data_IF_698653829364
#
_entry.id   IF_698653829364
#
_cell.length_a   1.000
_cell.length_b   1.000
_cell.length_c   1.000
_cell.angle_alpha   90.00
_cell.angle_beta   90.00
_cell.angle_gamma   90.00
#
_symmetry.space_group_name_H-M   'P 1'
#
loop_
_entity.id
_entity.type
_entity.pdbx_description
1 polymer ?
#
# COMPACT_ATOMS: atom_id res chain seq x y z
N UNK A 1 -14.90 0.57 12.00
CA UNK A 1 -15.33 -0.02 10.49
C UNK A 1 -14.01 -0.58 9.68
N UNK A 2 -14.46 -1.67 9.01
CA UNK A 2 -13.12 -2.06 8.32
C UNK A 2 -12.62 -1.07 7.85
N UNK A 3 -11.10 -1.21 8.03
CA UNK A 3 -10.11 0.05 7.45
C UNK A 3 -10.32 0.45 6.04
N UNK A 4 -10.21 -0.47 5.16
CA UNK A 4 -10.69 -0.49 3.75
C UNK A 4 -11.71 0.17 3.34
N UNK A 5 -12.39 -0.35 4.09
CA UNK A 5 -14.17 0.62 3.93
C UNK A 5 -13.59 2.88 4.35
N UNK A 6 -13.16 2.89 4.97
CA UNK A 6 -12.69 3.94 5.19
C UNK A 6 -11.81 4.74 4.46
N UNK A 7 -11.10 3.66 3.73
CA UNK A 7 -10.02 4.08 2.58
C UNK A 7 -10.38 4.49 1.32
N UNK A 8 -11.76 3.15 1.21
CA UNK A 8 -12.60 3.39 -0.21
C UNK A 8 -13.62 4.28 0.38
N UNK A 9 -13.58 5.06 0.91
CA UNK A 9 -15.15 6.38 1.01
C UNK A 9 -14.14 7.64 0.84
N UNK A 10 -12.54 7.71 1.05
CA UNK A 10 -11.87 8.60 0.82
C UNK A 10 -11.24 8.84 -0.26
N UNK A 11 -11.09 7.36 -0.85
CA UNK A 11 -11.05 7.46 -2.02
C UNK A 11 -12.21 8.03 -3.16
N UNK A 12 -13.11 7.45 -2.90
CA UNK A 12 -14.11 8.02 -3.58
C UNK A 12 -14.66 9.38 -3.73
N UNK A 13 -14.35 9.75 -2.26
CA UNK A 13 -14.33 11.02 -2.09
C UNK A 13 -13.38 12.28 -3.56
N UNK A 14 -12.02 11.89 -3.24
CA UNK A 14 -11.08 11.95 -4.29
C UNK A 14 -11.21 12.02 -5.57
N UNK A 15 -11.80 11.39 -5.92
CA UNK A 15 -12.32 10.33 -7.26
C UNK A 15 -13.12 11.28 -7.74
N UNK A 16 -14.56 12.26 -6.99
CA UNK A 16 -15.16 12.71 -7.31
C UNK A 16 -14.72 14.30 -7.73
N UNK A 17 -14.09 14.45 -6.51
CA UNK A 17 -13.42 16.06 -6.51
C UNK A 17 -12.59 15.88 -7.98
N UNK A 18 -11.89 15.16 -8.21
CA UNK A 18 -10.77 14.98 -9.29
C UNK A 18 -11.41 15.37 -10.78
N UNK A 19 -12.70 14.58 -10.67
CA UNK A 19 -13.92 14.47 -11.75
C UNK A 19 -13.90 15.51 -12.21
N UNK A 20 -14.93 16.40 -10.60
CA UNK A 20 -15.53 17.60 -10.98
C UNK A 20 -14.74 18.57 -11.10
N UNK A 21 -13.15 18.63 -10.70
CA UNK A 21 -12.20 19.71 -11.51
C UNK A 21 -12.06 19.69 -12.33
N UNK A 22 -11.67 18.23 -13.02
CA UNK A 22 -11.26 18.02 -14.77
C UNK A 22 -12.65 18.52 -15.44
N UNK A 23 -13.89 18.64 -15.20
CA UNK A 23 -14.87 18.89 -16.04
C UNK A 23 -15.31 20.13 -15.80
N UNK A 24 -15.24 20.79 -15.08
CA UNK A 24 -15.14 22.25 -14.64
C UNK A 24 -14.08 22.83 -15.42
N UNK A 25 -12.68 22.57 -14.99
CA UNK A 25 -11.41 23.05 -15.84
C UNK A 25 -11.54 22.75 -17.77
N UNK A 26 -11.33 21.69 -18.12
CA UNK A 26 -11.92 21.55 -19.25
C UNK A 26 -12.99 22.29 -19.88
N UNK A 27 -14.46 22.49 -19.56
CA UNK A 27 -15.23 23.61 -19.84
C UNK A 27 -14.57 25.02 -19.97
N UNK A 28 -13.79 25.43 -18.92
CA UNK A 28 -12.92 26.72 -19.18
C UNK A 28 -12.03 26.96 -20.25
N UNK A 29 -11.23 25.92 -19.92
CA UNK A 29 -9.79 25.84 -20.76
C UNK A 29 -10.25 25.96 -22.26
N UNK A 30 -10.03 26.75 -23.35
CA UNK A 30 -9.93 27.37 -24.67
C UNK A 30 -9.92 26.21 -25.11
N UNK A 31 -10.41 25.99 -26.35
CA UNK A 31 -10.21 24.75 -27.35
C UNK A 31 -9.16 24.75 -27.99
N UNK A 32 -8.08 23.59 -27.90
CA UNK A 32 -7.22 23.51 -28.96
C UNK A 32 -5.63 24.20 -28.09
N UNK A 33 -5.75 24.36 -26.95
CA UNK A 33 -4.68 24.34 -25.75
C UNK A 33 -4.06 22.86 -25.29
N UNK A 34 -2.52 23.07 -25.17
CA UNK A 34 -2.27 22.06 -24.40
C UNK A 34 -2.66 21.75 -23.15
N UNK A 35 -3.50 22.41 -22.55
CA UNK A 35 -3.67 22.42 -21.12
C UNK A 35 -4.97 21.22 -21.23
N UNK A 36 -5.91 22.20 -22.60
CA UNK A 36 -7.56 21.50 -22.48
C UNK A 36 -7.10 19.87 -22.96
N UNK A 37 -5.96 19.43 -24.23
CA UNK A 37 -5.50 18.15 -24.46
C UNK A 37 -5.47 17.53 -23.07
N UNK A 38 -4.28 18.04 -22.07
CA UNK A 38 -4.11 16.99 -20.44
C UNK A 38 -5.65 17.30 -19.73
N UNK A 39 -6.53 17.97 -19.74
CA UNK A 39 -7.82 17.71 -19.28
C UNK A 39 -8.86 16.78 -19.93
N UNK A 40 -8.77 16.47 -21.07
CA UNK A 40 -9.59 15.59 -21.74
C UNK A 40 -8.64 14.20 -21.80
N UNK A 41 -7.61 14.34 -21.38
CA UNK A 41 -7.08 12.56 -21.38
C UNK A 41 -7.22 12.21 -20.43
N UNK A 42 -7.44 13.13 -19.35
CA UNK A 42 -8.09 13.41 -17.41
C UNK A 42 -9.53 12.89 -17.34
N UNK A 43 -9.93 12.76 -18.61
CA UNK A 43 -12.12 12.59 -18.59
C UNK A 43 -12.57 13.98 -18.48
N UNK A 44 -11.86 14.83 -19.08
CA UNK A 44 -12.70 16.04 -19.02
C UNK A 44 -14.77 16.52 -20.27
N UNK A 45 -14.13 15.06 -20.87
CA UNK A 45 -15.24 15.12 -21.94
C UNK A 45 -16.47 13.99 -21.53
N UNK A 46 -17.25 14.65 -20.66
CA UNK A 46 -18.71 13.69 -20.41
C UNK A 46 -19.66 13.10 -21.25
N UNK A 47 -19.96 11.98 -21.70
CA UNK A 47 -20.10 11.12 -21.27
C UNK A 47 -18.74 9.71 -21.28
N UNK A 48 -17.65 10.07 -21.92
CA UNK A 48 -16.48 9.50 -22.26
C UNK A 48 -16.03 9.03 -20.92
N UNK A 49 -15.62 10.49 -19.91
CA UNK A 49 -14.81 10.09 -19.08
C UNK A 49 -15.27 9.35 -17.45
N UNK A 50 -16.07 8.24 -17.64
CA UNK A 50 -16.65 7.36 -16.84
C UNK A 50 -15.50 6.41 -16.34
N UNK A 51 -15.00 5.73 -17.53
CA UNK A 51 -13.68 4.85 -17.22
C UNK A 51 -12.64 5.75 -16.70
N UNK A 52 -12.06 6.74 -17.00
CA UNK A 52 -11.14 7.74 -16.22
C UNK A 52 -11.51 7.87 -14.59
N UNK A 53 -12.82 7.86 -14.12
CA UNK A 53 -13.14 8.27 -12.68
C UNK A 53 -13.08 6.48 -12.02
N UNK A 54 -13.58 5.55 -12.86
CA UNK A 54 -12.55 4.73 -12.38
C UNK A 54 -11.45 4.15 -11.92
N UNK A 55 -11.16 4.92 -12.73
CA UNK A 55 -9.19 4.56 -12.67
C UNK A 55 -8.55 5.72 -11.52
N UNK A 56 -9.55 6.56 -11.72
CA UNK A 56 -8.88 7.56 -10.41
C UNK A 56 -9.29 6.81 -8.77
N UNK A 57 -10.53 6.35 -9.21
CA UNK A 57 -10.66 5.53 -8.00
C UNK A 57 -10.03 5.01 -7.15
N UNK A 58 -9.69 3.74 -8.45
CA UNK A 58 -8.70 2.72 -7.71
C UNK A 58 -7.37 3.77 -7.83
N UNK A 59 -7.30 4.25 -8.56
CA UNK A 59 -5.75 4.65 -7.88
C UNK A 59 -5.45 5.68 -6.32
N UNK A 60 -6.88 6.45 -6.74
CA UNK A 60 -6.92 6.84 -4.65
C UNK A 60 -7.14 5.47 -3.87
N UNK A 61 -7.74 4.65 -3.71
CA UNK A 61 -8.05 3.89 -3.33
C UNK A 61 -6.44 2.93 -2.97
N UNK A 62 -5.91 2.90 -3.94
CA UNK A 62 -4.50 2.16 -3.68
C UNK A 62 -3.66 3.00 -3.08
N UNK A 63 -3.59 4.14 -3.33
CA UNK A 63 -2.53 5.03 -2.00
C UNK A 63 -2.78 5.20 -1.59
N UNK A 64 -4.61 4.91 -0.63
CA UNK A 64 -4.68 5.50 0.86
C UNK A 64 -4.80 4.49 1.63
N UNK A 65 -4.34 2.87 0.95
CA UNK A 65 -4.03 1.60 1.08
C UNK A 65 -2.58 1.90 1.82
N UNK A 66 -1.67 2.02 0.69
CA UNK A 66 -0.19 2.29 0.53
C UNK A 66 -0.59 3.34 2.01
N UNK A 67 -0.56 4.26 2.08
CA UNK A 67 -0.76 5.38 2.98
C UNK A 67 -0.85 4.82 4.47
N UNK A 68 -2.21 3.84 4.55
CA UNK A 68 -2.61 3.00 5.98
C UNK A 68 -1.35 2.19 6.16
N UNK A 69 -0.73 1.14 4.99
CA UNK A 69 0.59 0.45 5.75
C UNK A 69 1.59 1.31 5.98
N UNK A 70 1.91 1.95 5.25
CA UNK A 70 3.02 2.76 5.84
C UNK A 70 2.88 3.70 7.35
N UNK A 71 1.86 4.22 7.56
CA UNK A 71 1.41 4.53 8.62
C UNK A 71 1.93 3.61 9.61
N UNK A 72 0.98 2.80 9.80
CA UNK A 72 1.24 1.60 10.37
C UNK A 72 2.72 0.91 11.08
N UNK A 73 3.55 1.12 9.80
CA UNK A 73 5.08 0.79 9.84
C UNK A 73 5.24 1.78 10.55
N UNK A 74 5.76 3.09 10.33
CA UNK A 74 5.80 4.27 11.07
C UNK A 74 5.25 4.37 12.87
N UNK A 75 4.18 4.24 13.13
CA UNK A 75 3.74 3.73 14.37
C UNK A 75 4.75 2.68 15.09
N UNK A 76 4.94 1.41 14.50
CA UNK A 76 5.64 0.51 15.06
C UNK A 76 6.99 0.52 14.84
N UNK A 77 7.19 1.59 14.50
CA UNK A 77 9.15 2.18 14.62
C UNK A 77 9.20 2.45 15.99
N UNK A 78 7.98 3.35 16.29
CA UNK A 78 8.08 3.74 17.77
C UNK A 78 8.42 3.07 18.87
N UNK A 79 7.87 2.10 18.86
CA UNK A 79 8.58 0.75 19.57
C UNK A 79 9.94 0.56 19.85
N UNK A 80 10.71 1.17 19.35
CA UNK A 80 12.43 0.91 19.12
C UNK A 80 12.78 2.07 20.28
N UNK A 81 12.12 3.11 19.98
CA UNK A 81 12.06 4.56 20.84
C UNK A 81 11.97 4.15 22.63
N UNK A 82 11.54 3.08 22.69
CA UNK A 82 10.86 2.65 24.20
C UNK A 82 12.09 2.18 24.58
N UNK A 83 13.20 1.85 23.99
CA UNK A 83 14.49 1.04 24.69
C UNK A 83 13.83 -0.54 25.16
N UNK A 84 13.34 -1.16 24.51
CA UNK A 84 13.10 -2.47 25.47
C UNK A 84 13.89 -3.48 25.62
N UNK A 85 14.71 -3.42 24.70
CA UNK A 85 16.39 -4.27 25.53
C UNK A 85 17.78 -3.72 25.91
N UNK A 86 18.25 -4.08 26.51
CA UNK A 86 19.60 -3.37 26.78
C UNK A 86 20.72 -3.55 25.91
N UNK A 87 20.86 -2.12 25.41
CA UNK A 87 21.57 -2.27 24.29
C UNK A 87 23.38 -2.09 24.27
N UNK A 88 23.51 -1.72 25.47
CA UNK A 88 25.01 -1.63 26.14
C UNK A 88 25.61 -2.79 25.95
N UNK A 89 27.15 -2.41 24.87
CA UNK A 89 28.04 -3.92 24.95
C UNK A 89 28.36 -4.39 26.21
N UNK A 90 28.79 -5.80 25.82
CA UNK A 90 28.83 -6.72 26.71
C UNK A 90 28.12 -7.18 27.76
N UNK A 91 26.86 -6.59 28.20
CA UNK A 91 25.79 -6.78 28.85
C UNK A 91 25.27 -8.85 28.77
N UNK A 92 25.54 -9.27 29.88
CA UNK A 92 24.94 -10.73 29.79
C UNK A 92 24.12 -10.84 30.96
N UNK A 93 22.81 -11.65 29.87
CA UNK A 93 21.60 -12.10 30.65
C UNK A 93 21.57 -13.04 31.64
N UNK A 94 21.57 -13.15 32.82
CA UNK A 94 20.52 -14.27 33.28
C UNK A 94 19.58 -14.97 33.01
N UNK A 95 18.58 -15.45 33.74
CA UNK A 95 18.12 -16.58 33.43
C UNK A 95 16.23 -15.38 34.18
N UNK A 96 17.38 -14.90 35.34
CA UNK A 96 16.14 -14.08 36.24
C UNK A 96 16.04 -12.39 35.29
N UNK A 97 17.36 -12.02 34.64
CA UNK A 97 16.93 -10.81 34.05
C UNK A 97 15.93 -10.76 32.85
N UNK A 98 15.93 -12.12 31.77
CA UNK A 98 15.08 -12.63 31.00
C UNK A 98 13.68 -12.12 31.57
N UNK A 99 13.47 -12.79 32.95
CA UNK A 99 11.79 -12.65 33.52
C UNK A 99 11.70 -10.76 33.93
N UNK A 100 12.88 -10.17 33.93
CA UNK A 100 12.17 -9.17 34.69
C UNK A 100 12.56 -7.83 33.35
N UNK A 101 13.39 -8.12 31.96
CA UNK A 101 12.75 -8.17 30.49
C UNK A 101 11.28 -7.70 30.17
N UNK A 102 10.66 -9.31 30.12
CA UNK A 102 9.23 -9.31 30.22
C UNK A 102 8.59 -8.48 30.95
N UNK A 103 8.36 -8.42 32.06
CA UNK A 103 7.47 -8.10 33.12
C UNK A 103 7.99 -6.08 32.59
N UNK A 104 8.81 -5.87 32.76
CA UNK A 104 9.23 -4.43 32.10
C UNK A 104 8.38 -4.17 30.81
N UNK A 105 8.46 -4.98 29.56
CA UNK A 105 8.15 -5.31 28.15
C UNK A 105 5.92 -5.07 28.64
N UNK A 106 6.09 -5.99 29.35
CA UNK A 106 4.69 -5.79 29.74
C UNK A 106 4.03 -4.64 30.33
N UNK A 107 4.79 -3.79 31.37
CA UNK A 107 4.31 -2.40 31.97
C UNK A 107 4.25 -1.47 30.71
N UNK A 108 5.44 -1.25 29.72
CA UNK A 108 5.36 -0.26 29.11
C UNK A 108 4.18 -0.39 27.90
N UNK A 109 3.70 -2.00 27.83
CA UNK A 109 2.53 -2.23 26.84
C UNK A 109 1.45 -1.48 27.77
N UNK A 110 1.33 -1.39 28.78
CA UNK A 110 0.10 -1.28 29.89
C UNK A 110 -0.35 0.19 29.71
N UNK A 111 0.82 1.19 29.63
CA UNK A 111 1.07 2.41 29.91
C UNK A 111 1.15 3.38 27.88
N UNK A 112 1.49 1.97 27.13
CA UNK A 112 1.18 1.97 26.10
C UNK A 112 0.15 1.33 25.03
N UNK A 113 0.78 1.13 23.81
CA UNK A 113 -0.25 0.13 22.57
C UNK A 113 0.78 -1.06 22.52
N UNK A 114 0.31 -2.06 22.14
CA UNK A 114 0.83 -3.03 21.94
C UNK A 114 1.82 -2.72 20.59
N UNK A 115 3.28 -3.40 20.31
CA UNK A 115 3.48 -3.61 19.26
C UNK A 115 3.98 -5.04 19.34
N UNK A 116 4.35 -4.80 17.37
CA UNK A 116 4.77 -6.11 17.01
C UNK A 116 5.73 -6.35 17.53
N UNK A 117 6.94 -5.63 17.99
CA UNK A 117 8.06 -5.61 18.50
C UNK A 117 8.01 -6.59 20.14
N UNK A 118 7.31 -5.52 21.48
CA UNK A 118 6.90 -6.10 22.50
C UNK A 118 6.22 -7.69 22.27
N UNK A 119 5.33 -7.85 21.58
CA UNK A 119 4.75 -9.04 21.16
C UNK A 119 6.31 -10.17 21.20
N UNK A 120 6.41 -9.87 19.91
CA UNK A 120 8.12 -10.85 19.61
C UNK A 120 8.90 -10.87 21.18
N UNK A 121 9.43 -10.15 21.77
CA UNK A 121 10.33 -10.04 22.70
C UNK A 121 9.11 -10.95 24.11
N UNK A 122 8.39 -10.45 24.47
CA UNK A 122 7.48 -11.83 25.24
C UNK A 122 7.64 -13.18 24.76
N UNK A 123 6.95 -13.02 23.68
CA UNK A 123 7.70 -15.02 22.76
C UNK A 123 8.65 -15.34 23.23
N UNK A 124 9.24 -14.65 23.05
CA UNK A 124 10.96 -15.27 23.32
C UNK A 124 11.10 -15.49 24.58
N UNK A 125 11.29 -14.34 25.70
CA UNK A 125 10.98 -14.47 26.94
C UNK A 125 10.22 -15.37 27.25
N UNK A 126 9.34 -15.93 27.54
CA UNK A 126 8.52 -16.95 27.30
C UNK A 126 8.89 -18.27 27.18
N UNK A 127 9.51 -18.81 26.04
CA UNK A 127 9.30 -19.55 25.14
C UNK A 127 11.05 -20.27 25.58
N UNK A 128 11.85 -19.22 26.11
CA UNK A 128 13.26 -19.16 26.93
C UNK A 128 13.22 -19.54 27.95
N UNK A 129 12.53 -19.07 28.86
CA UNK A 129 11.86 -19.62 30.52
C UNK A 129 11.12 -21.25 30.37
N UNK A 130 10.60 -21.29 29.57
CA UNK A 130 10.10 -22.63 29.35
C UNK A 130 10.90 -23.77 29.39
N UNK A 131 12.09 -23.80 28.38
CA UNK A 131 12.90 -24.68 27.60
C UNK A 131 13.98 -24.44 28.19
N UNK A 132 14.55 -23.29 28.54
CA UNK A 132 16.06 -23.20 28.82
C UNK A 132 17.17 -23.09 28.11
N UNK A 133 16.22 -23.17 27.04
CA UNK A 133 17.39 -23.16 25.57
C UNK A 133 16.75 -21.99 24.34
N UNK A 134 18.61 -21.48 24.64
CA UNK A 134 18.30 -19.93 23.37
C UNK A 134 18.44 -20.41 22.10
N UNK A 135 18.42 -21.44 21.51
CA UNK A 135 18.32 -21.98 20.11
C UNK A 135 16.51 -22.34 20.08
N UNK A 136 15.89 -22.39 20.86
CA UNK A 136 14.29 -22.64 20.71
C UNK A 136 13.71 -21.09 20.93
N UNK A 137 14.32 -20.34 22.19
CA UNK A 137 13.96 -18.98 21.57
C UNK A 137 14.03 -18.12 20.45
N UNK A 138 15.16 -18.92 19.90
CA UNK A 138 15.42 -18.11 18.24
C UNK A 138 14.51 -18.77 17.42
N UNK A 139 14.30 -19.81 17.26
CA UNK A 139 13.09 -20.37 16.65
C UNK A 139 11.76 -20.14 16.53
N UNK A 140 11.15 -19.48 17.98
CA UNK A 140 10.08 -18.42 18.09
C UNK A 140 10.19 -17.28 17.65
N UNK A 141 11.48 -16.83 17.81
CA UNK A 141 11.66 -15.60 17.15
C UNK A 141 11.97 -15.38 15.70
N UNK A 142 12.12 -16.25 14.45
CA UNK A 142 12.45 -16.36 13.39
C UNK A 142 10.73 -16.71 13.17
N UNK A 143 10.20 -17.71 13.43
CA UNK A 143 8.62 -18.16 13.33
C UNK A 143 8.04 -17.19 13.55
N UNK A 144 8.25 -16.13 14.54
CA UNK A 144 6.94 -15.34 14.64
C UNK A 144 7.31 -13.58 13.78
N UNK A 145 8.69 -13.93 13.50
CA UNK A 145 9.01 -12.82 12.55
C UNK A 145 7.86 -12.87 10.78
N UNK A 146 8.52 -14.18 10.28
CA UNK A 146 8.16 -14.87 9.23
C UNK A 146 6.33 -15.07 9.27
N UNK A 147 6.07 -14.90 10.22
CA UNK A 147 4.23 -15.24 10.44
C UNK A 147 3.86 -13.72 10.02
N UNK A 148 4.08 -12.77 10.73
CA UNK A 148 3.92 -11.78 10.77
C UNK A 148 4.30 -11.05 9.17
N UNK A 149 5.20 -11.30 9.17
CA UNK A 149 5.70 -10.50 7.46
C UNK A 149 4.96 -11.41 6.75
N UNK A 150 4.25 -12.53 6.79
CA UNK A 150 3.11 -13.49 6.17
C UNK A 150 1.76 -12.49 6.16
N UNK A 151 1.75 -12.47 7.57
CA UNK A 151 0.53 -11.69 7.56
C UNK A 151 0.18 -10.25 7.12
N UNK A 152 1.08 -9.33 7.59
CA UNK A 152 1.71 -8.03 6.50
C UNK A 152 1.02 -7.95 4.97
N UNK A 153 1.89 -8.80 4.43
CA UNK A 153 1.98 -9.29 2.51
C UNK A 153 0.71 -9.52 2.30
N UNK A 154 -0.11 -10.35 3.35
CA UNK A 154 -1.86 -10.42 3.06
C UNK A 154 -2.38 -9.66 3.26
N UNK A 155 -2.21 -8.68 3.93
CA UNK A 155 -2.59 -7.70 4.31
C UNK A 155 -2.93 -6.23 3.36
N UNK A 156 -1.47 -6.45 2.24
CA UNK A 156 -0.94 -5.69 0.97
C UNK A 156 -1.95 -6.28 -0.73
N UNK A 157 -2.36 -7.83 -0.32
CA UNK A 157 -3.16 -8.54 -1.44
C UNK A 157 -4.21 -7.22 -1.96
N UNK A 158 -4.82 -6.33 -1.34
CA UNK A 158 -5.35 -5.73 -2.19
C UNK A 158 -4.72 -4.41 -2.95
N UNK A 159 -4.03 -4.26 -2.41
CA UNK A 159 -2.88 -3.04 -2.70
C UNK A 159 -2.43 -3.64 -4.37
N UNK A 160 -2.27 -4.52 -4.36
CA UNK A 160 -1.56 -5.59 -5.36
C UNK A 160 -2.70 -5.47 -6.38
N UNK A 161 -3.74 -6.20 -6.17
CA UNK A 161 -5.34 -6.27 -6.65
C UNK A 161 -5.49 -5.06 -7.67
N UNK A 162 -5.58 -4.03 -7.00
CA UNK A 162 -5.84 -2.58 -7.54
C UNK A 162 -4.81 -2.13 -8.57
N UNK A 163 -3.54 -2.04 -8.16
CA UNK A 163 -2.38 -2.01 -8.82
C UNK A 163 -2.44 -2.78 -10.64
N UNK A 164 -3.46 -4.24 -10.04
CA UNK A 164 -3.47 -4.81 -11.24
C UNK A 164 -4.85 -4.44 -12.39
N UNK A 165 -5.80 -4.02 -11.34
CA UNK A 165 -7.02 -3.59 -12.28
C UNK A 165 -6.95 -2.16 -12.86
N UNK A 166 -6.30 -1.54 -12.49
CA UNK A 166 -5.67 -0.22 -12.65
C UNK A 166 -5.93 -0.13 -14.16
N UNK A 167 -4.57 -0.86 -15.11
CA UNK A 167 -4.47 -1.09 -16.49
C UNK A 167 -5.45 -2.17 -17.10
N UNK A 168 -6.33 -2.65 -16.27
CA UNK A 168 -7.40 -3.71 -16.99
C UNK A 168 -8.61 -2.58 -16.90
N UNK A 169 -8.67 -1.86 -16.31
CA UNK A 169 -9.72 -1.00 -16.86
C UNK A 169 -9.80 -0.23 -17.48
N UNK A 170 -8.69 0.94 -17.81
CA UNK A 170 -7.95 1.45 -19.10
C UNK A 170 -8.33 0.41 -20.45
N UNK A 171 -7.79 -0.62 -20.37
CA UNK A 171 -8.04 -1.48 -21.90
C UNK A 171 -9.22 -1.60 -21.65
N UNK A 172 -10.16 -2.28 -21.01
CA UNK A 172 -11.84 -1.91 -20.94
C UNK A 172 -12.07 -0.80 -21.73
N UNK A 173 -11.51 0.39 -21.77
CA UNK A 173 -12.17 1.32 -21.73
C UNK A 173 -11.83 1.84 -23.53
N UNK A 174 -10.72 1.48 -23.79
CA UNK A 174 -9.91 1.15 -25.13
C UNK A 174 -11.11 -0.15 -26.04
N UNK A 175 -11.21 -1.31 -25.40
CA UNK A 175 -12.28 -2.13 -26.43
C UNK A 175 -13.71 -1.30 -26.57
N UNK A 176 -14.52 -0.88 -25.38
CA UNK A 176 -15.65 0.14 -25.37
C UNK A 176 -15.41 1.13 -26.56
N UNK A 177 -14.45 2.06 -26.39
CA UNK A 177 -13.88 3.22 -27.69
C UNK A 177 -14.36 2.53 -28.61
N UNK A 178 -13.19 1.61 -28.80
CA UNK A 178 -13.15 0.94 -30.17
C UNK A 178 -13.96 0.32 -31.41
N UNK A 179 -14.93 -0.63 -30.25
CA UNK A 179 -16.29 -1.23 -30.68
C UNK A 179 -17.16 -0.16 -30.41
N UNK A 180 -17.34 0.74 -30.23
CA UNK A 180 -17.62 2.23 -30.43
C UNK A 180 -17.57 2.59 -32.01
N UNK A 181 -16.43 3.41 -32.07
CA UNK A 181 -15.84 3.35 -33.15
C UNK A 181 -16.14 2.49 -34.93
N UNK A 182 -16.33 1.42 -34.79
CA UNK A 182 -16.59 0.27 -35.53
C UNK A 182 -18.18 0.20 -35.52
N UNK A 183 -18.80 0.75 -34.76
CA UNK A 183 -20.67 0.46 -35.09
C UNK A 183 -20.75 1.71 -35.70
N UNK A 184 -20.43 2.77 -35.60
CA UNK A 184 -20.56 4.01 -36.12
C UNK A 184 -19.95 4.05 -38.21
N UNK A 185 -19.57 3.21 -38.16
CA UNK A 185 -18.43 3.01 -39.81
C UNK A 185 -19.53 2.28 -40.67
N UNK A 186 -21.02 1.72 -40.14
CA UNK A 186 -21.68 0.13 -40.67
C UNK A 186 -22.76 1.38 -41.28
N UNK A 187 -22.84 2.31 -40.39
CA UNK A 187 -24.63 3.06 -40.62
C UNK A 187 -24.12 4.18 -41.62
N UNK A 188 -23.20 4.84 -42.23
CA UNK A 188 -23.15 5.31 -43.47
C UNK A 188 -21.45 5.90 -43.91
N UNK A 189 -20.86 6.08 -44.88
CA UNK A 189 -19.78 6.50 -45.21
C UNK A 189 -19.69 8.18 -45.52
N UNK A 190 -20.14 8.91 -44.74
CA UNK A 190 -19.40 10.06 -44.92
C UNK A 190 -17.82 11.01 -44.12
N UNK A 191 -17.90 11.81 -44.77
CA UNK A 191 -16.67 12.64 -43.93
C UNK A 191 -16.57 13.22 -42.88
N UNK A 192 -18.02 13.14 -42.25
CA UNK A 192 -18.44 13.57 -40.41
C UNK A 192 -18.28 12.22 -39.99
N UNK A 193 -18.63 11.02 -40.59
CA UNK A 193 -18.30 9.21 -39.99
C UNK A 193 -16.74 9.46 -39.59
N UNK A 194 -15.95 9.98 -39.95
CA UNK A 194 -14.13 9.63 -40.28
C UNK A 194 -14.29 10.68 -38.98
N UNK A 195 -14.46 11.90 -38.98
CA UNK A 195 -14.02 12.85 -37.74
C UNK A 195 -14.29 12.09 -36.32
N UNK A 196 -15.90 11.68 -36.27
CA UNK A 196 -15.88 11.19 -35.32
C UNK A 196 -15.54 9.68 -35.11
N UNK A 197 -14.76 9.00 -35.65
CA UNK A 197 -14.49 7.68 -35.32
C UNK A 197 -12.98 8.20 -34.64
N UNK A 198 -12.18 8.90 -35.60
CA UNK A 198 -11.14 9.29 -35.47
C UNK A 198 -11.33 9.94 -33.43
N UNK A 199 -12.57 10.68 -33.46
CA UNK A 199 -12.15 10.90 -31.64
C UNK A 199 -12.86 10.27 -30.92
N UNK A 200 -13.48 9.09 -31.36
CA UNK A 200 -13.53 8.10 -30.47
C UNK A 200 -12.21 7.40 -30.13
N UNK A 201 -11.55 6.80 -31.07
CA UNK A 201 -10.29 6.24 -31.22
C UNK A 201 -9.34 7.36 -30.31
N UNK A 202 -8.97 8.65 -30.39
CA UNK A 202 -8.26 9.34 -29.43
C UNK A 202 -8.44 9.05 -27.64
N UNK A 203 -9.99 9.25 -27.48
CA UNK A 203 -10.45 8.89 -25.95
C UNK A 203 -9.90 7.65 -25.56
N UNK A 204 -9.88 6.64 -26.73
CA UNK A 204 -10.15 5.31 -26.39
C UNK A 204 -8.28 5.23 -26.10
N UNK A 205 -7.60 5.21 -26.68
CA UNK A 205 -6.14 4.81 -26.45
C UNK A 205 -5.54 6.49 -25.08
N UNK A 206 -5.94 7.88 -24.95
CA UNK A 206 -6.29 8.73 -23.61
C UNK A 206 -6.72 7.71 -22.52
N UNK A 207 -7.40 6.86 -22.58
CA UNK A 207 -8.07 6.38 -21.49
C UNK A 207 -6.82 5.10 -21.04
N UNK A 208 -6.34 4.53 -21.97
CA UNK A 208 -5.57 3.12 -21.83
C UNK A 208 -3.96 4.22 -21.42
N UNK A 209 -3.06 5.37 -21.92
CA UNK A 209 -2.50 5.81 -21.43
C UNK A 209 -2.62 6.60 -19.94
N UNK A 210 -3.44 7.27 -19.35
CA UNK A 210 -3.70 7.37 -18.25
C UNK A 210 -3.95 6.34 -17.43
N UNK A 211 -4.15 5.16 -17.79
CA UNK A 211 -4.42 3.97 -16.74
C UNK A 211 -2.87 3.55 -16.48
N UNK A 212 -2.02 3.45 -17.66
CA UNK A 212 -0.55 2.52 -17.17
C UNK A 212 0.37 3.79 -16.91
N UNK A 213 0.14 5.39 -16.58
CA UNK A 213 0.64 6.09 -16.33
C UNK A 213 0.70 6.16 -14.31
N UNK A 214 -0.88 6.11 -14.31
CA UNK A 214 -1.21 5.80 -13.19
C UNK A 214 -0.68 4.40 -12.25
N UNK A 215 -0.59 3.86 -12.91
CA UNK A 215 -0.81 2.41 -12.46
C UNK A 215 0.87 2.30 -11.99
N UNK A 216 1.45 2.47 -13.03
CA UNK A 216 3.50 2.67 -12.79
C UNK A 216 3.54 3.68 -11.99
N UNK A 217 2.98 4.64 -11.71
CA UNK A 217 3.41 5.41 -10.59
C UNK A 217 2.89 5.30 -8.68
N UNK A 218 1.82 4.06 -9.17
CA UNK A 218 0.79 3.53 -7.78
C UNK A 218 1.90 2.46 -7.30
N UNK A 219 2.68 1.46 -8.51
CA UNK A 219 3.36 0.38 -8.59
C UNK A 219 4.93 1.27 -7.83
N UNK A 220 5.68 2.32 -8.19
CA UNK A 220 6.63 2.52 -7.34
C UNK A 220 6.34 3.07 -5.96
N UNK A 221 5.76 3.64 -5.95
CA UNK A 221 5.18 3.72 -4.45
C UNK A 221 4.85 2.44 -3.48
N UNK A 222 4.28 1.69 -4.14
CA UNK A 222 3.79 0.10 -3.40
C UNK A 222 5.02 -0.31 -3.33
N UNK A 223 6.34 -0.37 -3.86
CA UNK A 223 7.58 -0.89 -3.92
C UNK A 223 8.17 -0.43 -3.17
N UNK A 224 8.26 1.04 -2.99
CA UNK A 224 9.15 2.10 -1.96
C UNK A 224 8.78 1.63 -0.66
N UNK A 225 7.42 1.68 0.10
CA UNK A 225 6.68 0.88 1.00
C UNK A 225 6.54 -0.42 1.58
N UNK A 226 6.81 -1.45 0.35
CA UNK A 226 7.32 -2.50 0.76
C UNK A 226 8.91 -3.28 1.05
N UNK A 227 9.64 -2.10 0.36
CA UNK A 227 11.25 -2.42 1.12
C UNK A 227 11.26 -1.70 2.33
N UNK A 228 10.01 -0.65 2.63
CA UNK A 228 10.43 -0.32 4.23
C UNK A 228 9.50 -1.52 5.29
N UNK A 229 8.65 -1.94 4.68
CA UNK A 229 7.90 -2.80 5.84
C UNK A 229 8.85 -4.23 5.80
N UNK A 230 9.71 -4.52 4.93
CA UNK A 230 10.81 -5.51 5.22
C UNK A 230 11.94 -5.44 5.93
N UNK A 231 12.55 -4.31 5.46
CA UNK A 231 13.51 -3.51 6.46
C UNK A 231 12.96 -3.79 7.98
N UNK A 232 11.69 -2.82 8.39
CA UNK A 232 11.53 -3.30 9.58
C UNK A 232 11.59 -4.79 9.85
N UNK A 233 10.67 -5.76 9.47
CA UNK A 233 10.73 -6.91 9.89
C UNK A 233 12.10 -7.62 10.38
N UNK A 234 13.30 -7.36 9.03
CA UNK A 234 14.15 -7.83 9.33
C UNK A 234 14.95 -7.18 10.22
N UNK A 235 14.96 -5.65 10.35
CA UNK A 235 15.50 -5.39 11.55
C UNK A 235 14.95 -5.68 12.85
N UNK A 236 13.93 -5.98 13.21
CA UNK A 236 12.93 -6.33 14.31
C UNK A 236 13.65 -8.07 14.78
N UNK A 237 14.27 -8.54 13.41
CA UNK A 237 14.41 -9.39 13.94
C UNK A 237 15.80 -9.48 14.59
N UNK A 238 17.02 -8.99 13.77
CA UNK A 238 18.04 -8.59 14.35
C UNK A 238 18.43 -8.06 15.54
N UNK A 239 17.51 -7.15 15.84
CA UNK A 239 17.37 -6.15 17.42
C UNK A 239 17.10 -7.09 18.53
N UNK A 240 16.17 -8.44 18.14
CA UNK A 240 16.08 -9.75 19.16
C UNK A 240 17.30 -10.18 19.40
N UNK A 241 17.57 -10.74 18.26
CA UNK A 241 18.61 -11.80 18.09
C UNK A 241 19.71 -11.14 19.19
N UNK A 242 20.62 -9.74 19.15
CA UNK A 242 20.89 -9.07 19.22
C UNK A 242 21.46 -8.73 20.85
N UNK A 243 20.26 -8.13 20.98
CA UNK A 243 19.84 -7.50 22.42
C UNK A 243 19.23 -8.62 23.13
N UNK A 244 18.79 -9.63 23.24
CA UNK A 244 18.39 -10.81 23.60
C UNK A 244 18.86 -12.07 23.50
N UNK A 245 18.55 -12.63 22.92
CA UNK A 245 19.28 -14.31 22.07
C UNK A 245 20.40 -14.40 22.54
N UNK A 246 21.38 -13.58 22.10
CA UNK A 246 22.95 -13.97 22.18
C UNK A 246 23.70 -13.18 23.25
N UNK A 247 22.54 -12.35 24.07
CA UNK A 247 23.02 -12.34 25.37
C UNK A 247 22.62 -13.54 26.85
N UNK A 248 22.02 -14.03 26.63
CA UNK A 248 21.79 -15.29 27.47
C UNK A 248 22.34 -16.00 27.73
N UNK A 249 23.70 -16.20 28.50
CA UNK A 249 24.63 -17.03 28.67
C UNK A 249 23.33 -18.17 29.69
N UNK A 250 24.05 -19.01 29.61
CA UNK A 250 23.88 -20.70 30.15
C UNK A 250 24.80 -20.80 31.14
N UNK A 251 24.08 -20.83 32.09
CA UNK A 251 25.27 -21.28 33.45
C UNK A 251 24.76 -22.51 33.50
#
# INVERSE_FOLDING_TARGET
MNKHWENLLIALVLALITAFIVVAAGKISAPGTTMNRILQIMGSGLPSGVVQFFTFLLFYFGLAEIYSASKKIGDEEFAYSLHLLPEREQYVLSPRDVNDIKLDVMKKEDGYRKYVLTELIKKACTKYRANKSTSEALEIVTATVRINMANSESEQSMIRYVAWAIPSVGFIGTIIGIAGSLGTVKANMGEDDIALVTQALYVAFDTTLLSLVLSIVLMFVFHVTQEKIEKFHANMESYVIENLINRIYKN
#
